data_IF_804549545480
#
_entry.id   IF_804549545480
#
_cell.length_a   1.000
_cell.length_b   1.000
_cell.length_c   1.000
_cell.angle_alpha   90.00
_cell.angle_beta   90.00
_cell.angle_gamma   90.00
#
_symmetry.space_group_name_H-M   'P 1'
#
loop_
_entity.id
_entity.type
_entity.pdbx_description
1 polymer ?
#
# COMPACT_ATOMS: atom_id res chain seq x y z
N UNK A 1 -13.19 -8.86 -2.36
CA UNK A 1 -14.47 -7.94 -1.78
C UNK A 1 -15.29 -8.32 -2.60
N UNK A 2 -15.57 -8.85 -4.34
CA UNK A 2 -16.78 -8.76 -5.12
C UNK A 2 -17.82 -9.94 -4.61
N UNK A 3 -17.41 -10.48 -3.56
CA UNK A 3 -18.49 -11.85 -3.45
C UNK A 3 -18.42 -12.01 -2.00
N UNK A 4 -18.14 -10.41 -1.19
CA UNK A 4 -18.75 -10.58 0.97
C UNK A 4 -19.44 -9.60 0.64
N UNK A 5 -20.12 -10.21 1.58
CA UNK A 5 -20.89 -8.67 2.53
C UNK A 5 -20.25 -8.05 4.01
N UNK A 6 -18.87 -7.55 3.13
CA UNK A 6 -17.72 -6.67 3.77
C UNK A 6 -18.27 -4.96 3.16
N UNK A 7 -18.39 -4.32 4.26
CA UNK A 7 -18.58 -2.90 4.23
C UNK A 7 -17.35 -2.60 4.19
N UNK A 8 -16.82 -1.44 2.43
CA UNK A 8 -15.39 -1.30 2.66
C UNK A 8 -15.27 0.48 2.47
N UNK A 9 -14.56 0.99 3.30
CA UNK A 9 -14.24 2.20 3.49
C UNK A 9 -12.86 2.83 2.67
N UNK A 10 -12.76 3.14 1.72
CA UNK A 10 -11.45 4.04 1.43
C UNK A 10 -11.08 5.32 1.36
N UNK A 11 -10.20 5.63 2.52
CA UNK A 11 -9.83 7.06 2.68
C UNK A 11 -8.49 7.65 1.85
N UNK A 12 -8.51 8.56 1.09
CA UNK A 12 -7.37 9.20 1.28
C UNK A 12 -7.78 11.18 1.58
N UNK A 13 -6.21 11.74 1.58
CA UNK A 13 -6.31 13.18 1.86
C UNK A 13 -6.72 14.12 0.59
N UNK A 14 -6.18 13.22 -1.01
CA UNK A 14 -6.25 13.94 -1.83
C UNK A 14 -7.56 13.62 -2.73
N UNK A 15 -7.98 14.57 -3.01
CA UNK A 15 -9.55 14.45 -3.45
C UNK A 15 -9.34 14.30 -5.24
N UNK A 16 -8.18 14.28 -5.60
CA UNK A 16 -7.98 13.93 -6.89
C UNK A 16 -7.96 12.60 -7.09
N UNK A 17 -6.91 11.81 -6.27
CA UNK A 17 -6.91 10.54 -5.78
C UNK A 17 -8.20 9.80 -5.45
N UNK A 18 -8.81 10.53 -4.38
CA UNK A 18 -10.25 10.00 -4.68
C UNK A 18 -11.17 9.78 -5.97
N UNK A 19 -11.18 10.42 -6.87
CA UNK A 19 -11.98 10.70 -7.90
C UNK A 19 -11.79 9.94 -8.87
N UNK A 20 -10.23 9.62 -8.87
CA UNK A 20 -9.52 8.78 -10.32
C UNK A 20 -10.04 7.19 -9.54
N UNK A 21 -9.86 7.02 -7.72
CA UNK A 21 -10.32 5.67 -7.64
C UNK A 21 -12.06 5.55 -7.94
N UNK A 22 -13.04 6.54 -7.24
CA UNK A 22 -14.55 6.64 -7.79
C UNK A 22 -14.32 5.73 -9.36
N UNK A 23 -13.61 7.12 -10.43
CA UNK A 23 -13.34 5.88 -11.64
C UNK A 23 -13.15 4.89 -12.35
N UNK A 24 -12.22 4.10 -11.71
CA UNK A 24 -11.93 3.04 -11.73
C UNK A 24 -12.75 1.87 -11.01
N UNK A 25 -13.60 2.55 -10.08
CA UNK A 25 -14.75 1.66 -9.10
C UNK A 25 -15.93 1.61 -10.61
N UNK A 26 -16.01 2.93 -11.32
CA UNK A 26 -17.21 2.53 -12.17
C UNK A 26 -16.94 1.93 -13.37
N UNK A 27 -15.74 2.09 -13.56
CA UNK A 27 -15.38 0.88 -14.70
C UNK A 27 -15.46 -0.35 -14.79
N UNK A 28 -14.89 -0.28 -13.20
CA UNK A 28 -14.84 -1.98 -12.86
C UNK A 28 -16.41 -2.51 -12.91
N UNK A 29 -17.67 -1.65 -12.36
CA UNK A 29 -18.93 -1.88 -12.06
C UNK A 29 -19.57 -2.22 -13.35
N UNK A 30 -18.91 -1.44 -14.58
CA UNK A 30 -19.30 -1.51 -16.26
C UNK A 30 -18.83 -2.79 -16.64
N UNK A 31 -17.48 -3.02 -16.21
CA UNK A 31 -16.85 -4.32 -16.96
C UNK A 31 -17.78 -5.84 -16.40
N UNK A 32 -18.24 -5.45 -15.22
CA UNK A 32 -18.09 -6.81 -14.73
C UNK A 32 -19.61 -6.89 -14.09
N UNK A 33 -20.44 -5.93 -13.85
CA UNK A 33 -22.19 -5.76 -13.99
C UNK A 33 -21.37 -4.97 -12.13
N UNK A 34 -22.80 -4.14 -11.95
CA UNK A 34 -23.23 -4.01 -10.57
C UNK A 34 -23.34 -4.49 -10.14
N UNK A 35 -23.56 -5.70 -9.60
CA UNK A 35 -23.87 -6.71 -9.18
C UNK A 35 -22.69 -7.53 -8.53
N UNK A 36 -20.85 -7.49 -9.34
CA UNK A 36 -20.13 -7.82 -8.99
C UNK A 36 -20.25 -7.67 -7.49
N UNK A 37 -20.10 -6.28 -7.25
CA UNK A 37 -20.00 -6.10 -5.80
C UNK A 37 -21.10 -6.03 -5.10
N UNK A 38 -21.52 -6.53 -4.19
CA UNK A 38 -22.26 -6.89 -3.19
C UNK A 38 -22.60 -5.21 -2.36
N UNK A 39 -21.70 -4.66 -1.89
CA UNK A 39 -21.65 -3.44 -1.35
C UNK A 39 -21.11 -2.63 -2.05
N UNK A 40 -21.52 -1.06 -2.23
CA UNK A 40 -20.89 -0.18 -2.31
C UNK A 40 -19.81 0.28 -1.67
N UNK A 41 -18.25 0.75 -2.42
CA UNK A 41 -17.21 1.02 -1.66
C UNK A 41 -17.61 2.71 -1.15
N UNK A 42 -16.99 2.85 0.07
CA UNK A 42 -17.54 4.21 0.44
C UNK A 42 -16.36 5.30 0.25
N UNK A 43 -16.06 6.18 -0.19
CA UNK A 43 -14.69 7.12 -0.80
C UNK A 43 -14.91 7.94 0.28
N UNK A 44 -14.07 8.53 1.16
CA UNK A 44 -13.37 9.47 2.07
C UNK A 44 -12.92 10.20 2.11
N UNK A 45 -13.35 11.69 2.03
CA UNK A 45 -11.92 12.50 1.86
C UNK A 45 -11.73 12.84 3.28
N UNK A 46 -10.56 12.39 3.84
CA UNK A 46 -10.36 13.08 5.55
C UNK A 46 -8.53 12.73 5.71
N UNK A 47 -8.31 13.33 6.23
CA UNK A 47 -7.08 13.12 7.19
C UNK A 47 -6.72 12.35 7.90
N UNK A 48 -5.75 10.98 7.61
CA UNK A 48 -5.65 9.80 8.84
C UNK A 48 -5.27 10.39 9.71
N UNK A 49 -4.30 11.69 10.19
CA UNK A 49 -5.05 11.71 11.58
C UNK A 49 -5.46 12.07 12.61
N UNK A 50 -6.82 12.06 11.98
CA UNK A 50 -7.96 12.68 12.49
C UNK A 50 -9.33 12.31 11.50
N UNK A 51 -9.55 11.08 11.85
CA UNK A 51 -10.53 10.25 10.87
C UNK A 51 -12.15 10.63 11.50
N UNK A 52 -12.95 10.69 10.53
CA UNK A 52 -14.74 10.95 11.01
C UNK A 52 -15.17 10.14 11.17
N UNK A 53 -14.43 8.71 12.25
CA UNK A 53 -15.00 7.61 12.80
C UNK A 53 -15.43 7.42 13.96
N UNK A 54 -16.40 6.82 14.06
CA UNK A 54 -16.37 6.30 15.96
C UNK A 54 -15.05 5.34 16.11
N UNK A 55 -15.02 5.45 17.78
CA UNK A 55 -14.17 4.67 18.25
C UNK A 55 -14.85 3.24 17.81
N UNK A 56 -13.64 1.97 17.28
CA UNK A 56 -14.12 0.64 17.57
C UNK A 56 -14.67 0.39 16.09
N UNK A 57 -14.98 1.49 15.29
CA UNK A 57 -15.73 1.30 14.02
C UNK A 57 -15.42 0.00 13.15
N UNK A 58 -13.97 -0.28 13.31
CA UNK A 58 -13.67 -1.22 12.24
C UNK A 58 -13.34 -2.59 12.90
N UNK A 59 -13.90 -3.54 12.07
CA UNK A 59 -12.76 -5.02 12.28
C UNK A 59 -12.03 -5.71 11.28
N UNK A 60 -11.34 -4.35 10.48
CA UNK A 60 -9.80 -4.54 9.75
C UNK A 60 -9.99 -2.70 9.33
N UNK A 61 -8.39 -2.94 9.33
CA UNK A 61 -7.70 -1.53 8.88
C UNK A 61 -6.27 -1.84 7.97
N UNK A 62 -6.92 -1.37 6.46
CA UNK A 62 -5.46 -1.46 6.16
C UNK A 62 -4.47 -0.41 5.63
N UNK A 63 -3.68 -0.40 6.19
CA UNK A 63 -2.79 0.63 5.92
C UNK A 63 -1.67 0.44 4.79
N UNK A 64 -1.63 0.85 3.70
CA UNK A 64 -0.41 0.18 2.59
C UNK A 64 0.06 1.15 1.97
N UNK A 65 1.45 0.96 2.12
CA UNK A 65 1.91 2.53 1.68
C UNK A 65 1.77 3.93 1.91
N UNK A 66 1.55 3.80 3.04
CA UNK A 66 1.12 5.55 3.59
C UNK A 66 1.51 5.86 4.76
N UNK A 67 2.47 5.32 5.91
CA UNK A 67 3.10 5.79 6.75
C UNK A 67 4.41 6.41 5.88
N UNK A 68 5.06 5.90 5.64
CA UNK A 68 6.43 6.40 4.68
C UNK A 68 6.44 7.86 4.06
N UNK A 69 5.09 8.24 4.11
CA UNK A 69 4.57 9.86 3.94
C UNK A 69 4.13 10.56 5.24
N UNK A 70 3.34 10.10 6.03
CA UNK A 70 3.40 10.84 7.33
C UNK A 70 4.41 11.08 7.77
N UNK A 71 4.21 12.81 8.01
CA UNK A 71 5.61 13.07 9.06
C UNK A 71 5.00 12.46 10.34
N UNK A 72 3.80 12.60 11.27
CA UNK A 72 3.95 11.91 12.39
C UNK A 72 2.84 10.66 12.23
N UNK A 73 3.45 9.98 11.59
CA UNK A 73 3.22 8.48 11.57
C UNK A 73 2.34 7.72 13.13
N UNK A 74 3.24 8.24 14.11
CA UNK A 74 2.81 7.62 15.66
C UNK A 74 1.25 8.33 16.02
N UNK A 75 1.13 9.30 15.33
CA UNK A 75 -0.36 9.72 15.46
C UNK A 75 -1.48 8.94 15.04
N UNK A 76 -0.79 9.01 13.45
CA UNK A 76 -1.61 7.68 12.98
C UNK A 76 -1.95 6.43 13.45
N UNK A 77 -0.88 5.99 13.68
CA UNK A 77 -1.08 4.51 14.33
C UNK A 77 -2.05 4.77 15.64
N UNK A 78 -1.98 5.86 16.39
CA UNK A 78 -2.55 6.67 17.57
C UNK A 78 -4.09 6.20 16.87
N UNK A 79 -4.52 6.77 15.74
CA UNK A 79 -5.61 6.60 15.31
C UNK A 79 -6.50 5.89 14.69
N UNK A 80 -5.35 4.64 13.90
CA UNK A 80 -6.00 3.58 13.62
C UNK A 80 -5.78 2.52 14.80
N UNK A 81 -5.16 2.46 15.91
CA UNK A 81 -5.47 2.23 17.37
C UNK A 81 -7.02 2.31 17.72
N UNK A 82 -7.37 3.50 17.63
CA UNK A 82 -8.72 3.96 18.09
C UNK A 82 -9.99 3.57 17.69
N UNK A 83 -9.24 3.61 16.42
CA UNK A 83 -10.61 3.16 15.14
C UNK A 83 -11.17 1.82 15.29
N UNK A 84 -9.74 0.80 15.62
CA UNK A 84 -9.87 -0.48 15.34
C UNK A 84 -10.37 -1.20 16.59
N UNK A 85 -11.76 -1.93 16.30
CA UNK A 85 -12.44 -3.21 16.95
C UNK A 85 -10.93 -3.88 18.28
N UNK A 86 -11.49 -4.19 19.09
CA UNK A 86 -10.70 -4.88 20.10
C UNK A 86 -10.29 -6.34 19.51
N UNK A 87 -11.22 -6.76 18.73
CA UNK A 87 -10.67 -8.23 18.08
C UNK A 87 -9.90 -8.05 16.68
N UNK A 88 -10.18 -7.02 16.73
CA UNK A 88 -9.32 -6.32 14.76
C UNK A 88 -8.47 -6.68 14.56
N UNK A 89 -7.91 -6.42 12.86
CA UNK A 89 -6.78 -7.51 12.60
C UNK A 89 -6.63 -5.46 11.87
N UNK A 90 -5.03 -5.15 11.86
CA UNK A 90 -4.65 -4.42 10.81
C UNK A 90 -3.63 -5.26 10.16
N UNK A 91 -3.64 -4.71 8.97
CA UNK A 91 -2.28 -4.96 7.69
C UNK A 91 -1.83 -3.82 7.66
N UNK A 92 -0.11 -3.52 7.26
CA UNK A 92 0.15 -2.29 7.16
C UNK A 92 1.34 -3.16 6.45
N UNK A 93 1.57 -2.41 5.13
CA UNK A 93 2.76 -2.66 4.45
C UNK A 93 3.04 -1.12 3.93
N UNK A 94 4.98 -1.06 4.12
CA UNK A 94 5.54 0.04 3.66
C UNK A 94 6.77 -0.32 3.09
N UNK A 95 7.32 0.74 2.07
CA UNK A 95 8.57 -0.06 1.23
C UNK A 95 9.39 -0.41 1.59
N UNK A 96 10.16 -1.83 1.34
CA UNK A 96 11.06 -2.79 2.58
C UNK A 96 12.84 -1.48 2.19
N UNK A 97 13.59 -1.89 2.98
CA UNK A 97 14.25 -0.72 3.02
C UNK A 97 15.87 -0.19 2.23
N UNK A 98 16.46 -2.52 1.94
CA UNK A 98 17.24 -1.87 1.19
C UNK A 98 16.78 -1.74 -0.32
N UNK A 99 15.86 -2.25 -0.79
CA UNK A 99 15.33 -1.77 -2.30
C UNK A 99 14.86 -0.21 -2.47
N UNK A 100 14.88 0.72 -1.57
CA UNK A 100 14.13 1.85 -0.93
C UNK A 100 15.70 2.61 -1.33
N UNK A 101 16.37 2.26 -0.48
CA UNK A 101 17.98 2.83 0.04
C UNK A 101 18.77 2.94 -1.70
N UNK A 102 18.41 1.59 -2.81
CA UNK A 102 18.75 2.04 -4.19
C UNK A 102 17.92 3.37 -4.74
N UNK A 103 17.14 3.64 -4.51
CA UNK A 103 16.28 4.27 -5.24
C UNK A 103 16.54 5.72 -4.42
N UNK A 104 16.75 5.63 -3.40
CA UNK A 104 17.56 7.22 -2.54
C UNK A 104 18.58 7.69 -3.25
N UNK A 105 19.62 6.52 -3.20
CA UNK A 105 20.60 6.23 -3.91
C UNK A 105 20.78 6.83 -5.66
N UNK A 106 20.36 6.09 -6.41
CA UNK A 106 20.05 6.68 -7.74
C UNK A 106 19.24 7.75 -7.90
N UNK A 107 18.27 8.15 -7.44
CA UNK A 107 17.66 9.40 -7.53
C UNK A 107 17.90 10.30 -5.82
N UNK A 108 18.19 11.18 -6.35
CA UNK A 108 17.92 12.27 -5.10
C UNK A 108 16.58 12.66 -4.98
N UNK A 109 15.55 13.29 -6.26
CA UNK A 109 14.93 13.76 -6.94
C UNK A 109 13.53 13.09 -5.77
N UNK A 110 13.83 11.72 -6.02
CA UNK A 110 12.76 10.46 -6.14
C UNK A 110 12.00 10.94 -4.73
N UNK A 111 12.78 11.58 -3.46
CA UNK A 111 12.05 11.59 -2.13
C UNK A 111 12.17 13.07 -1.99
N UNK A 112 12.53 13.81 -2.51
CA UNK A 112 12.28 15.44 -2.46
C UNK A 112 10.98 15.99 -3.39
N UNK A 113 10.54 14.67 -4.41
CA UNK A 113 9.07 15.75 -5.11
C UNK A 113 8.08 15.56 -3.66
N UNK A 114 7.10 15.99 -3.88
CA UNK A 114 5.84 16.10 -3.07
C UNK A 114 5.16 15.16 -3.11
N UNK A 115 4.75 14.78 -2.00
CA UNK A 115 4.23 13.28 -1.72
C UNK A 115 5.40 12.28 -2.10
N UNK A 116 6.78 12.54 -1.83
CA UNK A 116 7.52 11.73 -1.91
C UNK A 116 7.74 11.04 -0.82
N UNK A 117 8.57 9.89 -0.49
CA UNK A 117 8.62 9.16 1.12
C UNK A 117 9.69 9.85 1.90
N UNK A 118 9.00 10.21 2.83
CA UNK A 118 10.12 11.35 3.83
C UNK A 118 10.86 9.99 4.87
N UNK A 119 10.91 8.83 4.67
CA UNK A 119 11.54 8.32 5.65
C UNK A 119 11.84 6.73 4.76
N UNK A 120 12.71 5.96 5.18
CA UNK A 120 12.73 4.40 5.01
C UNK A 120 12.35 3.85 6.52
N UNK A 121 11.71 2.95 7.00
CA UNK A 121 11.33 2.25 7.63
C UNK A 121 12.26 0.80 7.70
N UNK A 122 12.53 0.68 8.84
CA UNK A 122 12.95 -1.08 9.14
C UNK A 122 12.08 -1.59 9.94
N UNK A 123 12.04 -2.68 9.21
CA UNK A 123 10.42 -3.66 9.94
C UNK A 123 10.51 -4.11 11.43
N UNK A 124 11.90 -4.04 12.13
CA UNK A 124 11.79 -4.35 13.26
C UNK A 124 11.19 -3.13 14.26
N UNK A 125 12.03 -2.08 13.92
CA UNK A 125 12.01 -0.84 14.37
C UNK A 125 9.89 -0.32 14.49
N UNK A 126 9.03 -0.38 13.04
CA UNK A 126 8.02 -0.05 12.88
C UNK A 126 7.08 -1.36 13.66
N UNK A 127 7.86 -2.38 13.34
CA UNK A 127 7.31 -4.03 14.81
C UNK A 127 6.55 -3.04 15.72
N UNK A 128 8.01 -2.56 15.97
CA UNK A 128 7.94 -2.35 17.91
C UNK A 128 7.05 -0.91 18.38
N UNK A 129 7.19 0.15 17.12
CA UNK A 129 6.23 0.35 17.11
C UNK A 129 4.49 1.19 17.42
N UNK A 130 4.25 -0.52 16.27
CA UNK A 130 3.19 -0.67 16.42
C UNK A 130 2.37 -1.39 17.65
N UNK A 131 3.42 -2.67 17.98
CA UNK A 131 3.62 -3.01 19.77
C UNK A 131 3.15 -2.57 20.64
N UNK A 132 3.48 -0.93 20.49
CA UNK A 132 3.48 0.22 21.70
C UNK A 132 1.99 0.47 21.86
N UNK A 133 1.55 0.45 20.55
CA UNK A 133 -0.53 0.56 20.59
C UNK A 133 -0.97 -0.74 21.21
N UNK A 134 -0.41 -2.11 21.52
CA UNK A 134 -0.62 -3.12 21.96
C UNK A 134 -1.41 -4.05 21.16
N UNK A 135 -0.65 -4.16 19.71
CA UNK A 135 -0.62 -5.01 18.70
C UNK A 135 0.56 -6.18 18.58
N UNK A 136 0.19 -7.28 18.75
CA UNK A 136 0.52 -8.37 18.17
C UNK A 136 0.57 -9.17 16.73
N UNK A 137 2.04 -9.28 16.12
CA UNK A 137 2.53 -8.94 14.98
C UNK A 137 1.91 -10.97 14.81
N UNK A 138 1.10 -11.36 13.93
CA UNK A 138 0.99 -12.83 13.87
C UNK A 138 1.28 -13.53 12.26
N UNK A 139 1.65 -12.24 11.36
CA UNK A 139 2.22 -13.03 10.02
C UNK A 139 2.66 -11.68 9.46
N UNK A 140 3.66 -12.03 9.07
CA UNK A 140 4.06 -11.12 7.43
C UNK A 140 5.03 -11.84 6.09
N UNK A 141 4.83 -11.08 5.41
CA UNK A 141 5.44 -11.78 4.40
C UNK A 141 6.41 -10.59 3.11
N UNK A 142 6.56 -10.80 2.27
CA UNK A 142 7.15 -9.55 1.28
C UNK A 142 6.48 -9.67 -0.54
N UNK A 143 6.01 -8.94 -0.87
CA UNK A 143 5.61 -8.39 -2.12
C UNK A 143 5.99 -8.06 -3.04
N UNK A 144 5.77 -7.87 -4.70
CA UNK A 144 5.59 -7.41 -5.39
C UNK A 144 7.87 -7.00 -5.85
N UNK A 145 8.36 -8.09 -6.16
CA UNK A 145 9.60 -8.90 -6.28
C UNK A 145 10.06 -8.18 -7.65
N UNK A 146 8.72 -7.77 -7.98
CA UNK A 146 8.91 -8.07 -10.07
C UNK A 146 9.18 -6.35 -10.19
N UNK A 147 8.36 -5.54 -9.55
CA UNK A 147 8.64 -4.11 -9.38
C UNK A 147 9.97 -3.23 -9.32
N UNK A 148 10.52 -4.17 -8.09
CA UNK A 148 11.68 -3.49 -7.75
C UNK A 148 12.64 -2.36 -8.77
N UNK A 149 13.06 -4.20 -10.24
CA UNK A 149 13.68 -3.03 -11.51
C UNK A 149 12.99 -2.30 -12.31
N UNK A 150 11.64 -2.13 -11.83
CA UNK A 150 10.89 -0.88 -12.19
C UNK A 150 11.07 0.38 -11.72
N UNK A 151 11.26 0.35 -10.49
CA UNK A 151 11.40 1.40 -9.69
C UNK A 151 12.94 1.82 -9.72
N UNK A 152 14.02 1.01 -9.57
CA UNK A 152 15.30 1.09 -10.05
C UNK A 152 15.61 2.19 -11.45
N UNK A 153 15.03 1.35 -12.88
CA UNK A 153 15.14 2.14 -13.55
C UNK A 153 14.24 3.66 -13.34
N UNK A 154 13.34 3.73 -13.07
CA UNK A 154 12.50 5.15 -12.87
C UNK A 154 13.49 6.50 -12.37
N UNK A 155 14.05 5.62 -11.38
CA UNK A 155 15.18 6.68 -10.73
C UNK A 155 16.37 6.52 -11.46
N UNK A 156 17.12 5.77 -11.95
CA UNK A 156 18.25 6.05 -13.33
C UNK A 156 17.84 6.58 -13.98
N UNK A 157 16.77 6.72 -14.30
CA UNK A 157 16.28 7.55 -15.71
C UNK A 157 15.50 8.82 -15.11
N UNK A 158 15.40 9.30 -13.63
CA UNK A 158 14.61 10.55 -13.45
C UNK A 158 13.91 11.29 -14.00
N UNK A 159 14.84 12.25 -14.66
CA UNK A 159 14.57 13.13 -16.00
C UNK A 159 13.50 12.72 -17.13
N UNK A 160 13.82 11.20 -17.43
CA UNK A 160 12.83 11.15 -18.74
C UNK A 160 11.94 9.46 -18.02
N UNK A 161 11.79 9.84 -16.88
CA UNK A 161 11.20 8.49 -16.47
C UNK A 161 9.74 8.06 -16.65
N UNK A 162 9.15 8.78 -17.97
CA UNK A 162 8.05 8.38 -18.16
C UNK A 162 8.00 8.94 -19.34
N UNK A 163 8.91 8.82 -20.33
CA UNK A 163 9.40 8.84 -21.97
C UNK A 163 10.40 8.35 -22.05
N UNK A 164 11.15 7.55 -20.99
CA UNK A 164 12.20 6.62 -21.34
C UNK A 164 11.94 5.06 -21.81
N UNK A 165 12.04 4.48 -22.82
CA UNK A 165 11.82 3.11 -23.75
C UNK A 165 11.70 2.06 -22.43
N UNK A 166 12.77 1.83 -22.26
CA UNK A 166 13.21 1.31 -21.09
C UNK A 166 12.00 0.63 -20.22
N UNK A 167 11.73 2.58 -19.17
CA UNK A 167 10.32 2.45 -18.30
C UNK A 167 9.76 1.96 -19.08
N UNK A 168 8.90 2.34 -20.05
CA UNK A 168 7.74 1.90 -20.57
C UNK A 168 7.68 0.64 -20.83
N UNK A 169 8.73 -0.09 -21.46
CA UNK A 169 8.66 -1.70 -21.77
C UNK A 169 8.22 -2.07 -20.83
N UNK A 170 8.92 -2.11 -19.64
CA UNK A 170 8.69 -2.82 -18.45
C UNK A 170 7.53 -2.43 -18.19
N UNK A 171 6.78 -0.89 -17.62
CA UNK A 171 5.86 -0.46 -17.26
C UNK A 171 4.79 -1.62 -18.17
N UNK A 172 5.00 -1.89 -19.09
CA UNK A 172 3.84 -2.49 -20.07
C UNK A 172 3.73 -4.05 -19.79
N UNK A 173 5.04 -4.56 -19.22
CA UNK A 173 4.93 -5.98 -18.73
C UNK A 173 4.53 -6.05 -17.65
N UNK A 174 4.56 -5.06 -16.65
CA UNK A 174 3.80 -4.98 -15.22
C UNK A 174 2.50 -4.98 -15.56
N UNK A 175 2.38 -4.25 -15.93
CA UNK A 175 0.39 -3.99 -16.66
C UNK A 175 0.04 -5.36 -17.30
N UNK A 176 0.88 -5.52 -18.37
CA UNK A 176 0.32 -6.94 -18.49
C UNK A 176 0.39 -8.44 -17.58
N UNK A 177 1.58 -8.45 -16.29
CA UNK A 177 1.83 -9.52 -15.75
C UNK A 177 0.29 -9.29 -14.40
N UNK A 178 0.19 -8.18 -14.35
CA UNK A 178 -0.93 -7.62 -13.20
C UNK A 178 -2.38 -8.34 -13.82
N UNK A 179 -2.77 -8.39 -14.97
CA UNK A 179 -3.87 -8.21 -15.80
C UNK A 179 -4.00 -9.90 -16.23
N UNK A 180 -2.80 -10.14 -16.82
CA UNK A 180 -2.69 -12.03 -16.93
C UNK A 180 -3.03 -12.97 -16.31
N UNK A 181 -2.39 -12.39 -14.60
CA UNK A 181 -1.40 -13.45 -14.42
C UNK A 181 -0.81 -14.46 -14.17
N UNK A 182 0.09 -14.57 -15.46
CA UNK A 182 0.53 -15.52 -15.76
C UNK A 182 1.50 -16.96 -14.55
N UNK A 183 1.20 -18.07 -14.52
CA UNK A 183 1.35 -18.56 -13.77
C UNK A 183 3.06 -18.76 -13.52
N UNK A 184 4.07 -18.44 -14.73
CA UNK A 184 5.51 -18.37 -14.71
C UNK A 184 5.97 -16.98 -14.20
N UNK A 185 5.28 -15.92 -14.34
CA UNK A 185 5.50 -14.47 -13.31
C UNK A 185 5.03 -14.52 -12.30
N UNK A 186 4.14 -15.36 -11.39
CA UNK A 186 3.62 -15.40 -9.91
C UNK A 186 4.40 -16.11 -9.54
N UNK A 187 5.16 -17.02 -10.35
CA UNK A 187 5.88 -18.04 -9.37
C UNK A 187 7.36 -17.52 -8.83
N UNK A 188 8.06 -16.38 -10.28
CA UNK A 188 8.55 -16.03 -10.24
C UNK A 188 9.04 -14.91 -9.35
N UNK A 189 7.98 -14.29 -8.73
CA UNK A 189 7.71 -12.92 -7.92
C UNK A 189 7.66 -13.70 -6.92
N UNK A 190 6.88 -14.70 -6.46
CA UNK A 190 6.53 -15.31 -5.18
C UNK A 190 7.97 -15.87 -4.24
N UNK A 191 9.09 -16.43 -5.79
CA UNK A 191 10.37 -17.17 -5.26
C UNK A 191 10.91 -16.04 -4.94
N UNK A 192 10.95 -14.86 -5.61
CA UNK A 192 12.03 -13.94 -5.48
C UNK A 192 11.48 -12.91 -4.27
N UNK A 193 10.38 -12.70 -3.86
CA UNK A 193 9.63 -12.25 -2.87
C UNK A 193 10.94 -11.81 -1.74
N UNK A 194 10.91 -12.83 -1.14
CA UNK A 194 12.18 -13.14 0.40
C UNK A 194 13.33 -12.34 0.29
N UNK A 195 13.62 -12.20 -1.06
CA UNK A 195 15.15 -11.58 -1.68
C UNK A 195 14.87 -10.08 -1.23
N UNK A 196 13.99 -10.38 -2.44
CA UNK A 196 13.86 -8.73 -3.20
C UNK A 196 12.38 -8.14 -3.30
N UNK A 197 11.50 -8.82 -2.66
CA UNK A 197 9.83 -8.26 -2.37
C UNK A 197 10.21 -6.61 -2.17
N UNK A 198 9.68 -5.80 -3.01
CA UNK A 198 9.59 -4.42 -2.93
C UNK A 198 9.13 -3.83 -1.98
N UNK A 199 7.70 -4.34 -1.12
CA UNK A 199 7.02 -4.16 0.46
C UNK A 199 7.25 -5.45 0.94
N UNK A 200 7.37 -4.55 2.55
CA UNK A 200 6.96 -5.88 3.33
C UNK A 200 5.55 -5.13 3.92
N UNK A 201 4.88 -6.31 4.16
CA UNK A 201 3.25 -6.49 4.85
C UNK A 201 3.67 -7.53 6.11
N UNK A 202 3.17 -6.71 7.27
CA UNK A 202 2.99 -6.66 8.15
C UNK A 202 1.27 -6.93 8.95
N UNK A 203 0.77 -7.98 9.35
CA UNK A 203 -0.42 -8.43 9.89
C UNK A 203 -0.17 -8.56 11.55
N UNK A 204 -0.84 -8.09 12.17
CA UNK A 204 -1.06 -7.58 13.92
C UNK A 204 -2.88 -7.95 13.98
N UNK A 205 -3.11 -8.40 14.97
CA UNK A 205 -4.09 -8.33 16.14
C UNK A 205 -3.66 -7.83 17.33
N UNK A 206 -4.81 -7.20 18.06
CA UNK A 206 -4.95 -6.69 19.16
C UNK A 206 -4.36 -7.55 20.27
N UNK A 207 -3.60 -7.34 21.49
CA UNK A 207 -3.32 -8.56 22.23
C UNK A 207 -4.38 -8.11 23.64
N UNK A 208 -5.43 -9.16 23.42
CA UNK A 208 -6.02 -9.54 24.56
C UNK A 208 -5.81 -9.82 25.70
#
# INVERSE_FOLDING_TARGET
>A
IAHTDIQVVGVDLSHKDLTVARSRLNDFDTEFGSTARQNPMTLCLANGLQLPFNDNSFDHIICSEVLEHVPDYHAMLGEIDRLLKPSGVLAISVPRAWPEKICWWLSAAYHQVEGGHIRIFKAAALHNDVRHFGFKRYARHWAHALHVPFWWLKCLFWQKRDSHPLVQTYHKFLVWDLMKKPWLTQTLDALLNPVMGKSIVMYFKRDT
#
